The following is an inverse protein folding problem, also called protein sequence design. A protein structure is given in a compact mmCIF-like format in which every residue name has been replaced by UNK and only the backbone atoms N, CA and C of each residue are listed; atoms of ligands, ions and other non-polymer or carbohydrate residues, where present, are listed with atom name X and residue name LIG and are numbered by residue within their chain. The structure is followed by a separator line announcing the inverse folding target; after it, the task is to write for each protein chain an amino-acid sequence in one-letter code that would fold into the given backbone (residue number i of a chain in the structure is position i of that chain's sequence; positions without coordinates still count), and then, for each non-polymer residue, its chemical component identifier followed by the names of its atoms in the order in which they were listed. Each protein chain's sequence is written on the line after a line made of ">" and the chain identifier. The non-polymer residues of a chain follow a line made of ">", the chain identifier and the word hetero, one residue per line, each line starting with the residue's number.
data_IF_826469888951
#
_entry.id   IF_826469888951
#
_cell.length_a   1.000
_cell.length_b   1.000
_cell.length_c   1.000
_cell.angle_alpha   90.00
_cell.angle_beta   90.00
_cell.angle_gamma   90.00
#
_symmetry.space_group_name_H-M   'P 1'
#
loop_
_entity.id
_entity.type
_entity.pdbx_description
1 polymer ?
#
# COMPACT_ATOMS: atom_id res chain seq x y z
N UNK A 1 -6.89 7.56 -21.34
CA UNK A 1 -6.47 6.99 -20.28
C UNK A 1 -6.29 5.44 -20.50
N UNK A 2 -5.28 4.80 -19.50
CA UNK A 2 -5.71 3.24 -19.88
C UNK A 2 -6.70 2.51 -19.32
N UNK A 3 -7.80 2.06 -19.70
CA UNK A 3 -8.87 1.51 -19.13
C UNK A 3 -9.22 0.24 -17.61
N UNK A 4 -7.71 -0.53 -18.24
CA UNK A 4 -6.96 -1.75 -17.44
C UNK A 4 -6.98 -1.24 -16.24
N UNK A 5 -6.17 -0.20 -16.04
CA UNK A 5 -5.36 0.54 -15.01
C UNK A 5 -6.64 1.18 -13.69
N UNK A 6 -7.84 1.42 -14.67
CA UNK A 6 -8.47 2.32 -14.00
C UNK A 6 -9.66 1.32 -13.46
N UNK A 7 -9.65 -0.21 -14.05
CA UNK A 7 -10.48 -1.16 -13.20
C UNK A 7 -9.56 -1.80 -12.37
N UNK A 8 -8.46 -1.98 -12.46
CA UNK A 8 -7.65 -2.42 -11.14
C UNK A 8 -7.50 -1.67 -9.96
N UNK A 9 -7.56 -0.39 -10.15
CA UNK A 9 -7.58 0.55 -9.21
C UNK A 9 -9.24 0.70 -8.42
N UNK A 10 -10.26 0.42 -9.26
CA UNK A 10 -11.60 0.06 -9.09
C UNK A 10 -11.54 -1.17 -7.66
N UNK A 11 -11.21 -2.24 -8.71
CA UNK A 11 -10.96 -3.36 -7.62
C UNK A 11 -10.11 -3.17 -6.06
N UNK A 12 -8.67 -2.61 -6.18
CA UNK A 12 -7.73 -2.47 -5.42
C UNK A 12 -8.89 -1.62 -4.40
N UNK A 13 -9.61 -0.73 -4.37
CA UNK A 13 -10.85 0.10 -3.81
C UNK A 13 -11.41 -0.78 -2.97
N UNK A 14 -12.23 -1.69 -3.84
CA UNK A 14 -13.32 -2.94 -3.47
C UNK A 14 -13.11 -3.59 -2.37
N UNK A 15 -11.69 -4.26 -3.08
CA UNK A 15 -11.15 -5.22 -2.27
C UNK A 15 -10.59 -4.63 -0.67
N UNK A 16 -10.30 -2.99 -0.47
CA UNK A 16 -9.91 -2.53 0.55
C UNK A 16 -8.47 -2.87 0.12
N UNK A 17 -7.65 -3.44 -0.64
CA UNK A 17 -5.97 -3.24 -0.36
C UNK A 17 -5.11 -2.31 -0.73
N UNK A 18 -4.39 -1.59 1.03
CA UNK A 18 -4.39 -0.45 1.30
C UNK A 18 -2.36 -0.04 0.60
N UNK A 19 -2.26 1.04 0.02
CA UNK A 19 -0.92 1.06 -0.53
C UNK A 19 -0.73 1.12 -1.84
N UNK A 20 -1.39 0.31 -2.35
CA UNK A 20 -1.06 -0.40 -3.59
C UNK A 20 -1.51 0.84 -4.80
N UNK A 21 -2.63 1.53 -5.29
CA UNK A 21 -3.26 2.59 -5.76
C UNK A 21 -2.42 3.87 -5.75
N UNK A 22 -1.53 4.06 -5.03
CA UNK A 22 -0.61 5.24 -4.97
C UNK A 22 0.47 4.93 -5.92
N UNK A 23 1.30 3.49 -5.69
CA UNK A 23 2.33 2.98 -6.47
C UNK A 23 1.98 2.84 -7.90
N UNK A 24 0.93 1.84 -7.88
CA UNK A 24 0.95 0.98 -9.23
C UNK A 24 0.99 1.39 -10.48
N UNK A 25 0.56 2.93 -10.83
CA UNK A 25 1.53 3.20 -11.92
C UNK A 25 2.62 2.97 -12.49
N UNK A 26 3.37 3.84 -11.30
CA UNK A 26 5.43 3.43 -11.11
C UNK A 26 5.48 2.06 -11.68
N UNK A 27 5.01 1.36 -10.59
CA UNK A 27 4.97 -0.28 -10.67
C UNK A 27 5.41 -0.56 -12.13
N UNK A 28 4.17 -0.41 -12.99
CA UNK A 28 3.58 -0.61 -13.99
C UNK A 28 4.82 -0.64 -14.89
N UNK A 29 5.11 1.03 -15.15
CA UNK A 29 5.96 1.52 -15.82
C UNK A 29 8.09 0.67 -15.57
N UNK A 30 8.25 0.78 -14.39
CA UNK A 30 9.25 0.35 -13.65
C UNK A 30 9.34 -1.16 -14.87
N UNK A 31 8.23 -1.96 -13.92
CA UNK A 31 7.75 -3.30 -14.44
C UNK A 31 7.92 -3.91 -16.03
N UNK A 32 7.41 -3.16 -17.51
CA UNK A 32 7.59 -2.75 -18.62
C UNK A 32 9.29 -2.50 -18.55
N UNK A 33 9.87 -1.71 -17.74
CA UNK A 33 11.02 -1.09 -18.31
C UNK A 33 12.01 -1.95 -18.13
N UNK A 34 12.08 -2.64 -17.23
CA UNK A 34 13.36 -3.58 -16.26
C UNK A 34 12.89 -5.12 -16.95
N UNK A 35 11.99 -5.40 -17.85
CA UNK A 35 11.21 -6.52 -18.05
C UNK A 35 11.02 -7.29 -16.71
N UNK A 36 10.26 -7.58 -16.23
CA UNK A 36 10.02 -7.90 -14.75
C UNK A 36 9.41 -8.63 -14.93
N UNK A 37 9.16 -9.96 -13.98
CA UNK A 37 8.67 -11.34 -14.33
C UNK A 37 7.42 -10.78 -13.17
N UNK A 38 6.30 -11.30 -13.91
CA UNK A 38 4.57 -11.14 -13.58
C UNK A 38 4.40 -11.28 -11.85
N UNK A 39 5.66 -12.65 -11.70
CA UNK A 39 5.38 -13.07 -10.00
C UNK A 39 5.77 -12.26 -8.92
N UNK A 40 7.48 -11.57 -9.84
CA UNK A 40 8.13 -10.05 -9.06
C UNK A 40 7.08 -9.55 -9.10
N UNK A 41 6.51 -8.66 -9.81
CA UNK A 41 5.80 -7.84 -9.93
C UNK A 41 4.65 -7.71 -9.24
N UNK A 42 3.98 -9.01 -8.87
CA UNK A 42 2.55 -9.22 -8.19
C UNK A 42 3.25 -9.46 -6.80
N UNK A 43 4.48 -9.93 -6.24
CA UNK A 43 5.20 -10.32 -5.17
C UNK A 43 5.29 -8.48 -4.30
N UNK A 44 5.60 -7.99 -5.17
CA UNK A 44 6.42 -6.40 -4.46
C UNK A 44 5.54 -5.82 -4.39
N UNK A 45 4.02 -5.41 -5.21
CA UNK A 45 2.19 -5.23 -5.11
C UNK A 45 2.09 -5.37 -3.76
N UNK A 46 2.03 -6.81 -3.72
CA UNK A 46 1.44 -7.38 -2.19
C UNK A 46 2.43 -7.16 -1.18
N UNK A 47 3.59 -7.07 -0.98
CA UNK A 47 4.43 -6.72 0.27
C UNK A 47 3.99 -5.16 0.08
N UNK A 48 4.00 -4.55 -0.38
CA UNK A 48 3.46 -2.44 -0.16
C UNK A 48 2.04 -2.41 0.54
N UNK A 49 1.12 -3.45 -0.07
CA UNK A 49 -0.35 -3.95 1.13
C UNK A 49 -0.08 -4.43 2.19
N UNK A 50 0.69 -5.54 2.07
CA UNK A 50 0.39 -6.50 3.91
C UNK A 50 1.36 -5.15 4.79
N UNK A 51 2.66 -4.61 4.43
CA UNK A 51 3.21 -3.76 5.48
C UNK A 51 2.35 -2.60 5.50
N UNK A 52 1.50 -1.91 4.72
CA UNK A 52 0.71 -0.53 5.09
C UNK A 52 -0.38 -1.06 6.21
N UNK A 53 -0.83 -2.75 5.85
CA UNK A 53 -2.08 -2.78 6.48
C UNK A 53 -1.41 -3.71 7.61
N UNK A 54 0.15 -4.12 8.23
CA UNK A 54 0.94 -3.96 9.17
C UNK A 54 1.07 -2.79 10.18
N UNK A 55 1.09 -1.21 9.36
CA UNK A 55 1.65 -0.03 9.89
C UNK A 55 0.14 0.90 10.51
N UNK A 56 -0.92 0.35 9.79
CA UNK A 56 -1.94 1.11 10.20
C UNK A 56 -2.77 0.18 11.37
N UNK A 57 -2.16 -1.23 11.21
CA UNK A 57 -2.68 -1.85 12.74
C UNK A 57 -1.88 -1.49 13.71
N UNK A 58 -0.56 -0.77 13.69
CA UNK A 58 0.20 -0.52 14.95
C UNK A 58 -0.64 0.98 15.35
N UNK A 59 -1.00 1.82 14.11
CA UNK A 59 -1.18 3.31 14.44
C UNK A 59 -2.46 3.08 15.08
N UNK A 60 -3.59 2.28 14.46
CA UNK A 60 -4.71 1.68 15.11
C UNK A 60 -4.55 1.40 16.52
N UNK A 61 -3.78 0.71 17.47
CA UNK A 61 -3.53 0.25 18.89
C UNK A 61 -3.25 1.39 19.44
N UNK A 62 -1.73 2.47 18.32
CA UNK A 62 -1.13 3.12 19.54
C UNK A 62 -2.62 4.47 19.76
N UNK A 63 -3.38 4.92 18.59
CA UNK A 63 -4.44 5.52 19.06
C UNK A 63 -5.96 5.36 19.86
N UNK A 64 -6.03 3.76 19.61
CA UNK A 64 -7.13 3.69 20.37
C UNK A 64 -6.60 3.11 22.40
N UNK A 65 -5.15 3.27 22.17
CA UNK A 65 -4.54 2.80 23.54
C UNK A 65 -5.04 4.08 24.54
N UNK A 66 -5.93 5.02 24.33
CA UNK A 66 -6.32 6.41 25.34
C UNK A 66 -5.31 6.71 26.07
N UNK A 67 -3.71 7.19 25.91
CA UNK A 67 -2.71 7.68 26.48
C UNK A 67 -3.25 9.08 27.33
N UNK A 68 -2.70 9.21 28.50
CA UNK A 68 -3.54 10.35 29.25
C UNK A 68 -2.31 11.56 28.17
N UNK A 69 -1.26 11.23 27.59
CA UNK A 69 -0.74 12.53 26.79
C UNK A 69 -0.68 12.05 25.80
N UNK A 70 -0.57 13.04 24.41
CA UNK A 70 -0.55 13.46 22.76
C UNK A 70 1.13 12.80 23.25
N UNK A 71 1.84 11.81 23.56
CA UNK A 71 3.54 11.56 22.93
C UNK A 71 3.65 11.44 21.42
N UNK A 72 4.01 12.64 20.53
CA UNK A 72 4.12 12.32 19.37
C UNK A 72 5.54 11.86 18.72
N UNK A 73 5.58 10.98 18.32
CA UNK A 73 6.28 10.44 17.41
C UNK A 73 8.04 10.82 17.75
N UNK A 74 8.12 12.09 17.35
CA UNK A 74 8.99 12.97 17.51
C UNK A 74 10.11 13.17 18.85
N UNK A 75 9.45 12.47 20.16
CA UNK A 75 9.79 12.38 21.43
C UNK A 75 10.83 11.23 21.64
N UNK A 76 11.02 10.37 20.99
CA UNK A 76 11.76 9.28 21.17
C UNK A 76 13.52 9.55 20.74
#
# INVERSE_FOLDING_TARGET
>A
MNEILQEIKKYVSELKIPGVNQGLKMSIEEAYKFDKPYEEFLRDILIEAYDMRKENGKKNRIKNARFPYKKYLDEL
#
